data_IF_029245147582
#
_entry.id   IF_029245147582
#
_cell.length_a   1.000
_cell.length_b   1.000
_cell.length_c   1.000
_cell.angle_alpha   90.00
_cell.angle_beta   90.00
_cell.angle_gamma   90.00
#
_symmetry.space_group_name_H-M   'P 1'
#
loop_
_entity.id
_entity.type
_entity.pdbx_description
1 polymer ?
#
# COMPACT_ATOMS: atom_id res chain seq x y z
N UNK A 1 -17.48 9.76 -12.09
CA UNK A 1 -18.57 7.94 -11.83
C UNK A 1 -18.13 7.44 -10.70
N UNK A 2 -16.95 7.32 -10.61
CA UNK A 2 -16.74 6.45 -8.89
C UNK A 2 -16.01 7.80 -8.35
N UNK A 3 -15.23 8.96 -8.68
CA UNK A 3 -14.49 9.87 -8.17
C UNK A 3 -15.90 11.17 -7.44
N UNK A 4 -16.85 10.27 -8.10
CA UNK A 4 -18.10 11.34 -7.84
C UNK A 4 -18.91 10.67 -6.34
N UNK A 5 -18.74 10.00 -6.20
CA UNK A 5 -18.80 8.94 -4.88
C UNK A 5 -17.86 8.84 -3.98
N UNK A 6 -16.86 8.63 -4.51
CA UNK A 6 -15.59 8.81 -3.10
C UNK A 6 -14.60 9.60 -3.46
N UNK A 7 -14.65 10.91 -3.80
CA UNK A 7 -13.86 11.56 -4.41
C UNK A 7 -12.39 11.17 -5.02
N UNK A 8 -11.44 11.94 -5.27
CA UNK A 8 -10.07 11.58 -5.77
C UNK A 8 -9.65 10.46 -4.73
N UNK A 9 -9.24 9.63 -5.47
CA UNK A 9 -8.70 8.60 -5.33
C UNK A 9 -7.42 7.95 -5.47
N UNK A 10 -6.25 7.05 -4.72
CA UNK A 10 -5.12 6.55 -5.11
C UNK A 10 -5.42 5.31 -6.05
N UNK A 11 -4.27 5.26 -7.08
CA UNK A 11 -4.83 4.63 -8.72
C UNK A 11 -4.56 3.10 -7.95
N UNK A 12 -4.21 2.64 -6.72
CA UNK A 12 -4.38 1.71 -6.67
C UNK A 12 -6.02 0.98 -5.71
N UNK A 13 -6.29 2.06 -5.35
CA UNK A 13 -7.85 2.21 -4.44
C UNK A 13 -8.65 1.97 -6.09
N UNK A 14 -8.69 2.65 -6.79
CA UNK A 14 -9.39 2.67 -8.13
C UNK A 14 -9.26 1.13 -8.78
N UNK A 15 -7.89 0.86 -8.89
CA UNK A 15 -8.01 -0.78 -9.00
C UNK A 15 -8.51 -1.77 -8.15
N UNK A 16 -8.00 -1.63 -6.93
CA UNK A 16 -9.41 -2.61 -6.31
C UNK A 16 -10.68 -2.41 -6.55
N UNK A 17 -10.72 -1.52 -6.61
CA UNK A 17 -12.47 -1.31 -6.84
C UNK A 17 -13.06 -2.11 -8.10
N UNK A 18 -12.02 -1.50 -9.12
CA UNK A 18 -12.63 -1.53 -10.61
C UNK A 18 -12.12 -3.56 -11.18
N UNK A 19 -10.93 -3.87 -10.57
CA UNK A 19 -10.28 -5.35 -10.75
C UNK A 19 -11.52 -6.28 -10.80
N UNK A 20 -11.63 -7.13 -11.49
CA UNK A 20 -12.38 -8.23 -12.09
C UNK A 20 -11.36 -9.57 -11.73
N UNK A 21 -10.34 -9.45 -11.24
CA UNK A 21 -9.29 -10.30 -10.86
C UNK A 21 -9.22 -10.59 -9.53
N UNK A 22 -8.34 -11.56 -9.32
CA UNK A 22 -8.12 -12.05 -8.28
C UNK A 22 -7.46 -10.90 -6.54
N UNK A 23 -8.55 -10.17 -6.12
CA UNK A 23 -8.14 -9.54 -5.07
C UNK A 23 -7.05 -9.71 -4.21
N UNK A 24 -6.94 -11.11 -3.70
CA UNK A 24 -5.79 -11.71 -3.26
C UNK A 24 -4.81 -11.31 -3.65
N UNK A 25 -4.56 -11.13 -4.99
CA UNK A 25 -2.77 -11.55 -5.57
C UNK A 25 -2.82 -10.31 -5.92
N UNK A 26 -3.52 -9.65 -6.29
CA UNK A 26 -3.09 -7.81 -6.26
C UNK A 26 -2.67 -7.54 -4.34
N UNK A 27 -2.98 -8.27 -3.31
CA UNK A 27 -2.82 -7.51 -2.34
C UNK A 27 -1.67 -8.57 -1.69
N UNK A 28 -1.07 -9.63 -2.26
CA UNK A 28 0.30 -10.24 -2.19
C UNK A 28 1.11 -9.02 -2.38
N UNK A 29 1.22 -9.30 -4.17
CA UNK A 29 1.83 -8.30 -4.70
C UNK A 29 2.03 -6.83 -4.00
N UNK A 30 0.77 -5.89 -3.52
CA UNK A 30 1.15 -4.74 -3.35
C UNK A 30 1.58 -4.64 -1.73
N UNK A 31 1.87 -6.05 -0.83
CA UNK A 31 2.08 -5.98 0.43
C UNK A 31 3.70 -6.78 0.50
N UNK A 32 3.86 -7.53 -0.51
CA UNK A 32 5.02 -8.17 -0.56
C UNK A 32 5.24 -9.46 0.22
N UNK A 33 3.77 -9.85 0.80
CA UNK A 33 3.56 -10.89 1.74
C UNK A 33 2.15 -11.50 1.41
N UNK A 34 2.03 -12.71 1.87
CA UNK A 34 1.24 -13.85 1.93
C UNK A 34 0.13 -13.33 2.41
N UNK A 35 -1.21 -13.32 1.62
CA UNK A 35 -2.20 -12.92 2.49
C UNK A 35 -3.50 -14.23 2.85
N UNK A 36 -3.84 -14.39 4.04
CA UNK A 36 -4.04 -15.08 4.91
C UNK A 36 -5.80 -14.91 4.96
N UNK A 37 -6.67 -16.25 4.92
CA UNK A 37 -8.06 -16.31 5.37
C UNK A 37 -8.52 -16.46 7.15
N UNK A 38 -9.12 -15.60 7.77
CA UNK A 38 -9.96 -15.59 8.57
C UNK A 38 -11.17 -16.18 8.81
N UNK A 39 -12.03 -17.24 8.61
CA UNK A 39 -13.82 -17.00 9.03
C UNK A 39 -14.07 -16.95 10.03
N UNK A 40 -14.73 -16.20 9.83
CA UNK A 40 -15.84 -15.39 11.50
C UNK A 40 -16.96 -15.99 11.65
N UNK A 41 -18.00 -15.92 10.45
CA UNK A 41 -18.73 -16.68 10.58
C UNK A 41 -19.03 -17.63 9.18
N UNK A 42 -19.91 -18.61 9.07
CA UNK A 42 -20.56 -19.05 8.32
C UNK A 42 -21.17 -20.07 8.41
N UNK A 43 -22.54 -20.01 8.02
CA UNK A 43 -23.47 -20.52 7.99
C UNK A 43 -24.42 -20.55 6.61
N UNK A 44 -25.47 -21.77 7.24
CA UNK A 44 -26.61 -21.89 6.00
C UNK A 44 -27.78 -20.53 6.35
N UNK A 45 -28.20 -19.46 5.61
CA UNK A 45 -29.14 -18.45 5.99
C UNK A 45 -30.45 -18.68 4.57
N UNK A 46 -31.52 -18.63 5.10
CA UNK A 46 -32.56 -18.07 3.96
C UNK A 46 -31.91 -16.49 3.22
N UNK A 47 -32.22 -17.12 1.68
CA UNK A 47 -31.58 -15.93 1.43
C UNK A 47 -32.78 -14.30 1.66
N UNK A 48 -32.60 -13.31 2.07
CA UNK A 48 -32.88 -12.07 2.19
C UNK A 48 -33.72 -11.52 1.27
N UNK A 49 -34.09 -10.85 0.78
CA UNK A 49 -34.85 -9.46 -0.28
C UNK A 49 -33.75 -9.46 -1.74
N UNK A 50 -32.41 -8.43 -0.96
CA UNK A 50 -31.52 -7.96 -1.53
C UNK A 50 -30.30 -8.73 -1.84
N UNK A 51 -30.24 -9.61 -1.13
CA UNK A 51 -29.52 -11.14 -1.62
C UNK A 51 -30.27 -12.34 -2.76
N UNK A 52 -31.30 -12.32 -2.53
CA UNK A 52 -32.26 -13.12 -3.52
C UNK A 52 -32.11 -11.86 -4.62
N UNK A 53 -31.99 -10.74 -5.28
CA UNK A 53 -32.12 -10.11 -6.24
C UNK A 53 -30.74 -10.22 -6.52
N UNK A 54 -29.58 -9.95 -5.85
CA UNK A 54 -28.10 -9.99 -6.45
C UNK A 54 -27.84 -11.47 -7.14
N UNK A 55 -28.73 -12.43 -6.41
CA UNK A 55 -28.01 -13.84 -6.99
C UNK A 55 -29.12 -14.73 -8.15
N UNK A 56 -30.06 -13.77 -8.36
CA UNK A 56 -31.29 -14.35 -9.32
C UNK A 56 -31.84 -15.61 -8.89
N UNK A 57 -32.56 -15.55 -7.56
CA UNK A 57 -32.74 -17.18 -6.68
C UNK A 57 -34.47 -16.44 -6.05
N UNK A 58 -35.18 -17.50 -5.79
CA UNK A 58 -36.03 -17.17 -4.70
C UNK A 58 -35.35 -16.32 -3.30
N UNK A 59 -36.69 -15.81 -2.91
CA UNK A 59 -36.43 -15.34 -1.14
C UNK A 59 -36.60 -16.73 -0.59
N UNK A 60 -35.78 -16.44 0.40
CA UNK A 60 -36.33 -18.01 1.22
C UNK A 60 -34.81 -19.49 1.20
N UNK A 61 -34.71 -18.99 -0.63
CA UNK A 61 -33.62 -20.43 -0.55
C UNK A 61 -32.32 -20.06 -0.09
N UNK A 62 -31.94 -21.45 0.45
CA UNK A 62 -30.83 -21.68 1.24
C UNK A 62 -29.12 -21.19 0.47
N UNK A 63 -28.63 -20.41 1.31
CA UNK A 63 -27.35 -19.74 0.80
C UNK A 63 -26.19 -20.02 1.82
N UNK A 64 -25.02 -20.62 1.65
CA UNK A 64 -24.17 -20.14 2.52
C UNK A 64 -23.65 -19.15 2.93
N UNK A 65 -23.65 -18.50 3.67
CA UNK A 65 -23.38 -16.85 4.11
C UNK A 65 -22.03 -17.38 4.90
N UNK A 66 -20.63 -16.49 4.28
CA UNK A 66 -19.48 -16.74 4.51
C UNK A 66 -18.77 -14.97 5.01
N UNK A 67 -18.63 -15.18 5.95
CA UNK A 67 -17.85 -13.56 6.53
C UNK A 67 -16.22 -13.63 7.26
N UNK A 68 -15.42 -13.60 6.56
CA UNK A 68 -14.26 -13.60 5.99
C UNK A 68 -13.01 -12.11 6.26
N UNK A 69 -12.16 -12.31 7.25
CA UNK A 69 -10.96 -11.28 6.73
C UNK A 69 -9.89 -11.81 5.79
N UNK A 70 -9.38 -11.11 5.05
CA UNK A 70 -8.45 -10.99 4.49
C UNK A 70 -7.34 -10.76 5.13
N UNK A 71 -6.34 -11.08 5.66
CA UNK A 71 -5.16 -10.98 6.65
C UNK A 71 -3.76 -10.98 6.10
N UNK A 72 -2.41 -9.87 6.06
CA UNK A 72 -1.36 -9.86 5.99
C UNK A 72 -0.84 -10.99 6.69
N UNK A 73 -0.39 -12.20 6.46
CA UNK A 73 0.02 -13.41 6.95
C UNK A 73 1.19 -12.99 8.06
N UNK A 74 2.17 -11.50 7.53
CA UNK A 74 3.41 -11.19 8.20
C UNK A 74 3.14 -10.25 9.49
N UNK A 75 2.15 -9.07 9.00
CA UNK A 75 2.07 -8.47 9.75
C UNK A 75 0.61 -8.35 11.06
N UNK A 76 0.26 -9.60 10.46
CA UNK A 76 -1.37 -9.45 11.27
C UNK A 76 -2.65 -8.61 10.87
N UNK A 77 -2.18 -7.09 10.21
CA UNK A 77 -2.99 -6.50 9.82
C UNK A 77 -4.50 -7.28 8.77
N UNK A 78 -5.67 -6.74 9.25
CA UNK A 78 -6.41 -6.70 8.19
C UNK A 78 -6.57 -5.84 7.45
N UNK A 79 -6.47 -6.44 5.79
CA UNK A 79 -6.90 -6.01 4.91
C UNK A 79 -8.12 -5.95 4.32
N UNK A 80 -9.37 -6.81 3.94
CA UNK A 80 -10.22 -6.50 3.84
C UNK A 80 -11.50 -7.69 4.26
N UNK A 81 -12.56 -6.80 4.74
CA UNK A 81 -13.51 -7.61 5.25
C UNK A 81 -14.99 -7.78 4.54
N UNK A 82 -14.67 -9.07 4.25
CA UNK A 82 -15.17 -9.66 2.88
C UNK A 82 -16.61 -10.58 3.49
N UNK A 83 -18.06 -10.58 3.02
CA UNK A 83 -19.28 -11.31 3.15
C UNK A 83 -19.73 -11.43 1.95
N UNK A 84 -19.82 -12.92 1.58
CA UNK A 84 -20.45 -13.89 0.38
C UNK A 84 -21.37 -14.39 0.57
N UNK A 85 -22.36 -14.62 -0.23
CA UNK A 85 -24.10 -15.82 -0.47
C UNK A 85 -23.23 -16.53 -1.57
N UNK A 86 -23.51 -17.60 -1.45
CA UNK A 86 -23.51 -18.16 -2.39
C UNK A 86 -25.03 -18.96 -2.54
N UNK A 87 -25.13 -19.40 -3.50
CA UNK A 87 -26.29 -20.70 -3.88
C UNK A 87 -26.43 -21.86 -3.61
N UNK A 88 -27.14 -22.72 -2.52
CA UNK A 88 -26.21 -23.96 -2.37
C UNK A 88 -26.65 -25.26 -3.32
N UNK A 89 -28.05 -24.69 -3.60
CA UNK A 89 -28.32 -25.54 -5.24
C UNK A 89 -27.59 -25.47 -6.49
N UNK A 90 -26.36 -24.35 -6.68
CA UNK A 90 -25.17 -24.04 -7.55
C UNK A 90 -24.07 -24.56 -7.96
N UNK A 91 -24.13 -25.85 -6.16
CA UNK A 91 -22.41 -25.73 -5.94
C UNK A 91 -22.80 -27.18 -6.15
N UNK A 92 -20.73 -27.72 -7.30
CA UNK A 92 -21.24 -29.23 -7.18
C UNK A 92 -20.01 -29.81 -6.24
N UNK A 93 -21.00 -31.11 -5.82
CA UNK A 93 -20.80 -31.30 -4.49
C UNK A 93 -18.98 -31.32 -4.13
N UNK A 94 -18.24 -31.22 -5.30
CA UNK A 94 -16.76 -31.18 -4.73
C UNK A 94 -16.50 -29.70 -4.55
N UNK A 95 -16.85 -28.69 -5.03
CA UNK A 95 -16.49 -27.36 -4.55
C UNK A 95 -17.64 -27.02 -3.39
N UNK A 96 -18.53 -27.50 -3.09
CA UNK A 96 -19.52 -27.23 -1.78
C UNK A 96 -18.44 -27.82 -0.89
N UNK A 97 -17.60 -29.16 -1.13
CA UNK A 97 -16.87 -29.42 0.71
C UNK A 97 -15.87 -28.71 0.63
N UNK A 98 -15.56 -27.96 -0.74
CA UNK A 98 -14.12 -27.43 0.05
C UNK A 98 -14.69 -26.00 0.18
N UNK A 99 -15.78 -25.33 -0.18
CA UNK A 99 -16.35 -24.04 0.52
C UNK A 99 -16.57 -24.14 1.60
N UNK A 100 -17.60 -25.37 2.31
CA UNK A 100 -17.77 -25.77 3.13
C UNK A 100 -16.42 -26.35 4.73
N UNK A 101 -15.31 -25.79 4.23
CA UNK A 101 -14.18 -25.77 4.64
C UNK A 101 -13.45 -24.18 4.82
N UNK A 102 -13.93 -24.05 6.42
CA UNK A 102 -13.83 -22.66 7.04
C UNK A 102 -12.63 -21.93 6.83
N UNK A 103 -11.00 -22.85 6.20
CA UNK A 103 -9.88 -22.17 5.94
C UNK A 103 -9.18 -21.68 4.56
N UNK A 104 -10.46 -22.05 3.46
CA UNK A 104 -9.48 -21.92 2.14
C UNK A 104 -10.39 -20.97 1.81
N UNK A 105 -9.35 -19.57 0.96
CA UNK A 105 -10.23 -18.30 0.22
C UNK A 105 -11.14 -19.24 -1.12
N UNK A 106 -12.04 -18.31 -1.27
CA UNK A 106 -12.53 -18.57 -2.52
C UNK A 106 -12.35 -18.41 -3.53
N UNK A 107 -11.25 -17.25 -3.50
CA UNK A 107 -10.36 -17.40 -4.96
C UNK A 107 -9.58 -18.49 -5.04
N UNK A 108 -8.85 -19.15 -4.08
CA UNK A 108 -8.14 -20.33 -4.53
C UNK A 108 -9.12 -21.46 -4.79
N UNK A 109 -10.27 -21.66 -3.87
CA UNK A 109 -11.62 -22.63 -4.45
C UNK A 109 -11.12 -22.46 -5.93
N UNK A 110 -11.97 -21.14 -6.59
CA UNK A 110 -12.67 -21.31 -7.71
C UNK A 110 -11.14 -21.70 -8.57
N UNK A 111 -9.80 -21.27 -7.99
CA UNK A 111 -8.80 -21.88 -9.33
C UNK A 111 -8.26 -23.30 -8.84
N UNK A 112 -8.71 -24.14 -7.76
CA UNK A 112 -8.34 -25.59 -7.66
C UNK A 112 -9.33 -25.99 -8.79
N UNK A 113 -10.46 -26.08 -8.08
CA UNK A 113 -11.92 -26.57 -9.54
C UNK A 113 -12.11 -25.63 -10.57
N UNK A 114 -10.86 -25.20 -11.46
CA UNK A 114 -10.37 -24.31 -12.54
C UNK A 114 -12.26 -23.45 -13.29
N UNK A 115 -12.68 -23.16 -12.25
CA UNK A 115 -14.45 -22.32 -12.52
C UNK A 115 -13.42 -21.33 -13.30
N UNK A 116 -14.71 -21.42 -14.48
CA UNK A 116 -14.51 -19.98 -15.59
C UNK A 116 -15.37 -19.04 -15.08
N UNK A 117 -15.52 -17.80 -14.34
CA UNK A 117 -16.21 -16.97 -14.54
C UNK A 117 -15.76 -15.71 -14.42
N UNK A 118 -16.73 -14.84 -14.47
CA UNK A 118 -16.59 -13.18 -14.54
C UNK A 118 -16.79 -12.34 -13.18
N UNK A 119 -16.31 -11.12 -12.78
CA UNK A 119 -16.92 -10.34 -12.00
C UNK A 119 -17.30 -9.51 -12.56
N UNK A 120 -19.18 -9.07 -12.18
CA UNK A 120 -19.58 -7.89 -12.07
C UNK A 120 -19.72 -7.00 -11.59
N UNK A 121 -19.73 -5.88 -10.92
CA UNK A 121 -19.55 -5.06 -9.92
C UNK A 121 -20.96 -4.86 -9.85
N UNK A 122 -21.45 -4.61 -9.07
CA UNK A 122 -22.86 -3.73 -8.97
C UNK A 122 -23.16 -2.75 -8.33
N UNK A 123 -22.07 -2.52 -7.34
CA UNK A 123 -22.25 -0.94 -6.65
C UNK A 123 -21.07 -0.71 -6.07
N UNK A 124 -20.29 0.60 -5.77
CA UNK A 124 -19.69 0.76 -5.12
C UNK A 124 -20.10 2.16 -4.12
N UNK A 125 -19.75 1.93 -2.93
CA UNK A 125 -19.65 3.03 -1.63
C UNK A 125 -18.98 3.36 -1.25
N UNK A 126 -18.91 4.52 -0.19
CA UNK A 126 -17.93 5.17 0.96
C UNK A 126 -19.06 4.89 2.01
N UNK A 127 -18.98 4.14 2.94
CA UNK A 127 -19.36 3.75 3.96
C UNK A 127 -18.42 4.08 5.20
N UNK A 128 -19.50 4.24 6.19
CA UNK A 128 -18.94 4.55 7.64
C UNK A 128 -19.53 3.20 8.46
N UNK A 129 -18.45 2.06 8.31
CA UNK A 129 -19.34 0.87 9.38
C UNK A 129 -19.33 1.13 10.70
N UNK A 130 -20.01 0.23 11.33
CA UNK A 130 -20.24 -0.09 12.83
C UNK A 130 -18.72 -0.17 13.89
N UNK A 131 -18.79 0.61 14.95
CA UNK A 131 -17.70 0.84 15.19
C UNK A 131 -16.76 -0.40 15.78
N UNK A 132 -17.36 -1.71 15.91
CA UNK A 132 -16.51 -2.85 16.32
C UNK A 132 -15.66 -3.64 14.90
N UNK A 133 -16.14 -3.61 14.05
CA UNK A 133 -15.30 -3.04 12.30
C UNK A 133 -14.76 -2.50 12.49
N UNK A 134 -14.67 -1.20 12.66
CA UNK A 134 -13.57 -0.44 12.52
C UNK A 134 -12.80 -0.20 13.34
N UNK A 135 -12.72 -1.17 14.69
CA UNK A 135 -11.92 -1.45 15.55
C UNK A 135 -11.12 -2.38 14.95
N UNK A 136 -11.40 -3.60 14.22
CA UNK A 136 -11.01 -4.22 13.72
C UNK A 136 -10.07 -4.21 12.84
N UNK A 137 -9.87 -2.91 12.31
CA UNK A 137 -9.04 -2.29 11.31
C UNK A 137 -8.15 -1.65 11.69
N UNK A 138 -7.75 -1.85 13.36
CA UNK A 138 -7.26 -0.89 13.99
C UNK A 138 -7.04 0.47 13.85
N UNK A 139 -8.21 1.40 13.13
CA UNK A 139 -8.91 2.55 12.57
C UNK A 139 -9.16 3.48 13.62
N UNK A 140 -8.89 4.81 13.32
CA UNK A 140 -9.85 5.79 14.00
C UNK A 140 -11.10 6.47 13.95
N UNK A 141 -11.99 6.63 14.66
CA UNK A 141 -13.40 7.15 14.01
C UNK A 141 -13.70 7.97 13.37
N UNK A 142 -13.24 8.46 12.49
CA UNK A 142 -13.56 8.93 11.20
C UNK A 142 -13.09 8.29 10.57
N UNK A 143 -12.35 7.07 9.76
CA UNK A 143 -11.53 6.60 9.21
C UNK A 143 -13.30 6.14 8.21
N UNK A 144 -13.11 6.40 6.92
CA UNK A 144 -13.73 6.19 5.96
C UNK A 144 -13.77 4.92 5.00
N UNK A 145 -15.10 3.80 5.08
CA UNK A 145 -14.15 2.49 4.34
C UNK A 145 -14.81 2.59 3.22
N UNK A 146 -14.55 2.12 1.75
CA UNK A 146 -14.61 1.40 0.61
C UNK A 146 -15.51 0.33 0.02
N UNK A 147 -16.42 0.23 0.36
CA UNK A 147 -17.56 -1.30 -0.20
C UNK A 147 -17.23 -0.93 -1.50
N UNK A 148 -17.71 -2.60 -2.03
CA UNK A 148 -17.81 -2.67 -3.39
C UNK A 148 -18.70 -3.99 -3.16
N UNK A 149 -19.44 -4.33 -4.05
CA UNK A 149 -20.57 -5.38 -4.13
C UNK A 149 -20.04 -5.57 -5.91
N UNK A 150 -19.38 -6.93 -5.85
CA UNK A 150 -19.43 -7.80 -7.04
C UNK A 150 -20.51 -9.45 -7.17
N UNK A 151 -20.58 -9.56 -8.51
CA UNK A 151 -21.62 -11.09 -8.51
C UNK A 151 -20.47 -11.36 -9.34
N UNK A 152 -19.91 -12.70 -8.72
CA UNK A 152 -19.61 -14.16 -9.61
C UNK A 152 -20.27 -14.66 -10.88
N UNK A 153 -20.17 -14.24 -12.03
CA UNK A 153 -20.75 -14.77 -13.09
C UNK A 153 -20.28 -16.22 -13.68
N UNK A 154 -21.20 -17.69 -13.50
CA UNK A 154 -20.59 -18.64 -14.42
C UNK A 154 -22.02 -19.28 -15.09
N UNK A 155 -21.29 -19.67 -16.49
CA UNK A 155 -22.73 -19.49 -17.36
C UNK A 155 -23.40 -18.85 -17.05
N UNK A 156 -23.60 -17.37 -17.35
CA UNK A 156 -24.64 -16.65 -17.02
C UNK A 156 -25.49 -16.03 -16.62
N UNK A 157 -24.93 -17.22 -15.28
CA UNK A 157 -25.96 -16.99 -13.65
C UNK A 157 -25.04 -16.53 -12.80
N UNK A 158 -25.56 -15.89 -11.94
CA UNK A 158 -25.35 -14.94 -10.50
C UNK A 158 -24.83 -16.70 -9.36
N UNK A 159 -23.34 -16.54 -9.57
CA UNK A 159 -22.46 -17.89 -8.91
C UNK A 159 -22.75 -17.78 -7.47
N UNK A 160 -22.11 -16.21 -7.03
CA UNK A 160 -21.73 -15.55 -5.80
C UNK A 160 -22.02 -14.37 -6.00
N UNK A 161 -22.61 -13.74 -4.66
CA UNK A 161 -22.56 -12.22 -4.49
C UNK A 161 -21.42 -11.79 -3.31
N UNK A 162 -20.47 -11.02 -3.22
CA UNK A 162 -19.55 -10.61 -2.77
C UNK A 162 -19.55 -9.21 -2.61
N UNK A 163 -19.82 -8.49 -1.26
CA UNK A 163 -19.25 -7.14 -1.09
C UNK A 163 -17.63 -7.64 0.09
N UNK A 164 -17.21 -6.47 -0.14
CA UNK A 164 -15.71 -6.11 0.39
C UNK A 164 -15.85 -4.92 1.05
N UNK A 165 -15.12 -4.72 1.96
CA UNK A 165 -14.99 -3.46 2.55
C UNK A 165 -13.22 -3.33 2.79
N UNK A 166 -13.14 -2.31 2.87
CA UNK A 166 -11.62 -1.88 3.07
C UNK A 166 -11.40 -0.46 3.81
N UNK A 167 -10.82 0.13 4.34
CA UNK A 167 -10.48 1.49 4.82
C UNK A 167 -9.59 2.33 3.72
N UNK A 168 -10.47 3.88 3.16
CA UNK A 168 -10.06 4.38 2.45
C UNK A 168 -8.13 4.80 2.78
N UNK A 169 -7.48 4.82 4.08
CA UNK A 169 -6.03 4.26 4.47
C UNK A 169 -5.51 3.11 3.94
N UNK A 170 -6.38 2.15 3.71
CA UNK A 170 -5.69 0.88 3.45
C UNK A 170 -5.00 1.10 2.18
N UNK A 171 -3.47 0.54 2.24
CA UNK A 171 -2.44 0.68 1.18
C UNK A 171 -1.72 1.90 0.79
N UNK A 172 -1.34 2.83 1.78
CA UNK A 172 0.04 3.40 1.59
C UNK A 172 0.93 2.42 1.76
N UNK A 173 1.39 1.90 0.86
CA UNK A 173 2.73 1.40 0.92
C UNK A 173 3.67 2.71 1.75
N UNK A 174 4.32 2.55 2.37
CA UNK A 174 4.54 3.79 3.04
C UNK A 174 5.31 4.75 2.27
N UNK A 175 5.07 5.76 1.77
CA UNK A 175 5.60 6.52 0.68
C UNK A 175 7.35 6.27 0.71
N UNK A 176 8.08 5.73 -0.22
CA UNK A 176 9.40 5.57 -0.46
C UNK A 176 9.68 6.95 -1.17
N UNK A 177 10.38 7.44 -0.35
CA UNK A 177 10.85 8.84 -1.06
C UNK A 177 12.37 8.73 -1.67
N UNK A 178 12.86 9.04 -2.79
CA UNK A 178 14.33 8.62 -3.19
C UNK A 178 14.71 10.31 -3.73
N UNK A 179 15.74 9.95 -2.97
CA UNK A 179 16.62 11.94 -3.24
C UNK A 179 17.77 11.46 -3.94
N UNK A 180 17.62 12.23 -5.45
CA UNK A 180 19.02 12.14 -6.26
C UNK A 180 19.88 13.34 -5.79
N UNK A 181 21.29 13.54 -4.97
CA UNK A 181 21.76 14.74 -5.62
C UNK A 181 22.56 14.46 -6.17
N UNK A 182 22.93 15.42 -7.46
CA UNK A 182 24.03 15.44 -8.18
C UNK A 182 25.53 15.30 -7.66
N UNK A 183 26.70 15.05 -7.73
CA UNK A 183 28.33 15.46 -7.59
C UNK A 183 28.16 17.13 -8.16
N UNK A 184 29.65 17.65 -7.62
CA UNK A 184 29.64 19.11 -7.89
C UNK A 184 31.05 19.17 -7.91
N UNK A 185 31.98 19.30 -9.26
CA UNK A 185 33.47 20.35 -8.83
C UNK A 185 33.32 21.37 -8.81
N UNK A 186 33.85 22.05 -7.41
CA UNK A 186 34.54 23.35 -7.55
C UNK A 186 35.62 23.80 -7.89
N UNK A 187 35.72 24.60 -8.65
CA UNK A 187 36.94 25.02 -9.38
C UNK A 187 37.32 26.42 -9.12
N UNK A 188 37.89 26.63 -7.90
CA UNK A 188 38.29 28.09 -7.43
C UNK A 188 39.49 28.47 -7.92
N UNK A 189 39.77 29.95 -6.92
CA UNK A 189 40.83 30.55 -7.11
C UNK A 189 41.04 31.52 -8.59
N UNK A 190 40.24 31.37 -9.37
CA UNK A 190 40.27 32.67 -10.02
C UNK A 190 41.19 33.86 -10.37
N UNK A 191 41.37 34.36 -9.22
CA UNK A 191 41.64 35.62 -9.67
C UNK A 191 43.08 35.43 -8.02
N UNK A 192 43.77 34.70 -7.61
CA UNK A 192 44.64 34.67 -6.17
C UNK A 192 45.51 35.80 -6.11
N UNK A 193 45.67 37.03 -7.22
CA UNK A 193 46.18 38.18 -6.73
C UNK A 193 45.15 39.29 -6.79
N UNK A 194 44.16 39.19 -7.14
CA UNK A 194 42.80 40.31 -6.83
C UNK A 194 43.40 41.30 -8.05
N UNK A 195 43.91 41.02 -9.14
CA UNK A 195 43.73 41.84 -10.27
C UNK A 195 42.52 42.07 -11.00
N UNK A 196 41.50 41.17 -10.93
CA UNK A 196 40.10 41.56 -11.50
C UNK A 196 39.40 41.91 -10.78
N UNK A 197 39.84 42.78 -9.25
CA UNK A 197 38.93 43.22 -8.65
C UNK A 197 37.78 42.55 -7.38
N UNK A 198 38.24 41.31 -7.59
CA UNK A 198 37.67 40.01 -6.77
C UNK A 198 38.79 39.40 -6.38
N UNK A 199 38.61 38.97 -5.36
CA UNK A 199 40.30 38.23 -4.70
C UNK A 199 39.47 36.89 -4.44
N UNK A 200 38.14 36.49 -4.32
CA UNK A 200 37.35 35.27 -4.55
C UNK A 200 36.37 35.15 -5.51
N UNK A 201 36.48 33.80 -5.49
CA UNK A 201 35.59 33.46 -7.21
C UNK A 201 35.98 32.11 -7.39
N UNK A 202 34.63 31.41 -7.56
CA UNK A 202 34.88 29.96 -8.17
C UNK A 202 33.68 29.82 -8.79
N UNK A 203 33.77 28.33 -9.69
CA UNK A 203 32.40 28.19 -10.87
C UNK A 203 32.59 26.65 -10.41
N UNK A 204 31.16 26.48 -10.39
CA UNK A 204 30.39 25.20 -10.06
C UNK A 204 30.07 24.15 -10.88
N UNK A 205 30.48 22.97 -11.14
CA UNK A 205 30.43 22.39 -12.41
C UNK A 205 29.29 21.27 -11.98
N UNK A 206 28.09 21.34 -11.85
CA UNK A 206 27.48 19.66 -11.59
C UNK A 206 27.26 18.73 -12.78
N UNK A 207 27.82 17.22 -11.99
CA UNK A 207 28.04 16.10 -12.23
C UNK A 207 26.46 15.26 -12.20
N UNK A 208 26.21 14.60 -13.19
CA UNK A 208 25.02 13.69 -13.29
C UNK A 208 25.58 12.16 -12.70
N UNK A 209 26.78 11.61 -12.87
CA UNK A 209 27.63 10.79 -12.20
C UNK A 209 29.11 11.22 -11.64
N UNK A 210 29.79 10.59 -11.06
CA UNK A 210 29.17 9.67 -9.81
C UNK A 210 27.93 10.37 -9.05
N UNK A 211 26.68 10.34 -8.50
CA UNK A 211 25.55 10.81 -7.62
C UNK A 211 25.48 9.90 -6.40
N UNK A 212 24.90 11.05 -5.23
CA UNK A 212 24.42 9.76 -4.07
C UNK A 212 23.04 10.47 -4.04
N UNK A 213 22.72 8.73 -3.93
CA UNK A 213 21.03 8.30 -3.92
C UNK A 213 20.78 7.53 -2.84
N UNK A 214 19.62 8.26 -1.87
CA UNK A 214 19.11 7.58 -0.97
C UNK A 214 17.77 7.41 -1.07
N UNK A 215 17.58 6.67 -0.62
CA UNK A 215 15.87 6.17 -0.45
C UNK A 215 15.69 5.88 1.36
N UNK A 216 14.34 6.79 1.24
CA UNK A 216 13.93 6.77 2.71
C UNK A 216 12.21 6.24 2.88
N UNK A 217 12.34 5.47 4.08
CA UNK A 217 10.84 5.52 4.65
C UNK A 217 10.61 5.72 5.86
N UNK A 218 9.10 5.14 6.24
CA UNK A 218 9.17 5.78 7.46
C UNK A 218 9.20 4.56 8.63
N UNK A 219 9.58 4.69 9.80
CA UNK A 219 9.86 3.58 10.23
C UNK A 219 9.40 3.99 12.02
N UNK A 220 9.53 3.16 13.06
CA UNK A 220 9.23 3.15 14.24
C UNK A 220 10.84 3.79 15.00
N UNK A 221 11.62 3.42 14.30
CA UNK A 221 12.83 4.12 14.72
C UNK A 221 14.04 3.96 13.69
N UNK A 222 15.13 5.09 13.91
CA UNK A 222 15.88 6.19 13.07
C UNK A 222 17.09 4.81 13.03
N UNK A 223 16.71 4.62 11.62
CA UNK A 223 17.88 3.21 11.08
C UNK A 223 18.16 3.43 9.33
N UNK A 224 19.57 3.63 9.63
CA UNK A 224 20.29 3.88 8.39
C UNK A 224 21.06 2.35 7.88
N UNK A 225 21.01 2.03 6.92
CA UNK A 225 21.80 0.82 5.97
C UNK A 225 22.50 1.14 4.88
N UNK A 226 23.52 0.94 4.43
CA UNK A 226 24.23 0.43 3.49
C UNK A 226 25.37 1.76 3.72
N UNK A 227 26.15 1.43 2.96
CA UNK A 227 27.50 2.78 3.30
C UNK A 227 28.68 2.19 3.91
N UNK A 228 29.85 2.99 4.95
CA UNK A 228 30.55 2.77 5.54
C UNK A 228 30.07 3.46 6.86
N UNK A 229 30.76 3.17 7.82
CA UNK A 229 30.03 3.57 9.55
C UNK A 229 30.11 5.28 9.66
N UNK A 230 31.38 6.16 8.68
CA UNK A 230 31.10 7.11 8.75
C UNK A 230 29.89 7.92 7.68
N UNK A 231 29.54 7.38 6.57
CA UNK A 231 28.24 7.89 6.30
C UNK A 231 27.09 7.47 6.66
N UNK A 232 26.79 6.04 7.74
CA UNK A 232 26.16 5.86 8.00
C UNK A 232 25.18 6.48 9.15
N UNK A 233 26.37 7.37 10.20
CA UNK A 233 26.21 8.09 11.04
C UNK A 233 25.78 9.64 10.25
N UNK A 234 26.94 10.02 9.52
CA UNK A 234 26.42 11.31 8.98
C UNK A 234 25.18 11.62 8.69
N UNK A 235 24.07 10.43 8.12
CA UNK A 235 22.70 10.23 7.86
C UNK A 235 21.83 10.52 8.77
N UNK A 236 22.47 9.44 9.55
CA UNK A 236 21.64 9.46 10.78
C UNK A 236 21.50 11.07 11.28
N UNK A 237 22.77 10.89 12.11
CA UNK A 237 22.97 13.16 12.74
C UNK A 237 21.75 14.01 11.63
N UNK A 238 21.73 13.74 10.42
CA UNK A 238 20.95 14.98 9.66
C UNK A 238 19.84 14.24 9.60
N UNK A 239 19.53 13.25 9.58
CA UNK A 239 17.91 12.70 9.18
C UNK A 239 17.39 13.65 10.92
N UNK A 240 18.28 12.83 11.96
CA UNK A 240 17.54 13.52 13.28
C UNK A 240 17.83 14.61 13.80
N UNK A 241 18.50 15.32 13.05
CA UNK A 241 18.51 17.06 13.23
C UNK A 241 16.95 17.85 12.68
N UNK A 242 16.79 17.20 11.38
CA UNK A 242 15.42 17.93 11.02
C UNK A 242 14.14 17.63 11.62
N UNK A 243 14.24 16.23 11.89
CA UNK A 243 13.11 15.03 12.65
C UNK A 243 12.88 16.23 14.21
N UNK A 244 14.11 16.68 14.65
CA UNK A 244 14.09 17.01 15.79
C UNK A 244 13.71 18.76 15.58
N UNK A 245 14.19 19.75 14.75
CA UNK A 245 13.72 20.76 14.16
C UNK A 245 12.64 21.28 14.09
N UNK A 246 11.79 20.16 13.44
CA UNK A 246 10.59 20.26 12.93
C UNK A 246 9.50 19.34 13.61
N UNK A 247 10.03 18.98 15.14
CA UNK A 247 9.31 18.27 15.63
C UNK A 247 8.00 17.37 15.33
N UNK A 248 8.75 16.52 14.21
CA UNK A 248 8.22 15.31 13.57
C UNK A 248 7.90 14.19 14.40
N UNK A 249 6.95 13.66 14.79
CA UNK A 249 6.48 12.85 16.29
C UNK A 249 7.34 11.31 15.70
N UNK A 250 7.16 11.16 14.43
CA UNK A 250 8.06 9.73 13.95
C UNK A 250 9.64 9.81 13.54
N UNK A 251 9.96 8.16 12.91
CA UNK A 251 11.43 8.12 12.68
C UNK A 251 11.31 7.54 11.34
N UNK A 252 12.75 7.09 10.75
CA UNK A 252 12.85 7.26 9.27
C UNK A 252 14.12 5.85 9.32
N UNK A 253 13.68 5.19 8.04
CA UNK A 253 14.91 4.12 8.02
C UNK A 253 15.75 4.89 6.24
N UNK A 254 16.37 4.86 6.14
CA UNK A 254 17.18 5.73 5.30
C UNK A 254 18.25 4.32 4.51
N UNK A 255 18.05 4.31 3.58
CA UNK A 255 19.28 3.34 2.78
C UNK A 255 20.40 3.67 1.80
N UNK A 256 21.34 4.16 2.18
CA UNK A 256 22.42 4.39 1.00
C UNK A 256 22.26 3.58 -0.02
N UNK A 257 21.76 3.99 -1.07
CA UNK A 257 22.05 2.94 -2.61
C UNK A 257 23.34 3.23 -3.46
N UNK A 258 23.89 4.60 -3.01
CA UNK A 258 25.06 4.68 -3.89
C UNK A 258 25.07 6.31 -3.14
N UNK A 259 26.61 6.19 -3.03
CA UNK A 259 27.70 7.84 -3.51
C UNK A 259 28.94 7.71 -3.69
N UNK A 260 29.35 8.81 -4.15
CA UNK A 260 30.66 9.08 -4.55
C UNK A 260 31.63 8.96 -3.55
N UNK A 261 33.06 8.71 -4.23
CA UNK A 261 33.97 8.72 -3.17
C UNK A 261 34.38 10.04 -2.31
N UNK A 262 34.41 9.75 -0.88
CA UNK A 262 34.53 10.31 -0.26
C UNK A 262 36.23 10.77 -0.29
N UNK A 263 36.04 12.40 -0.01
CA UNK A 263 37.18 13.72 -0.18
C UNK A 263 38.15 13.70 -1.26
N UNK A 264 36.88 13.13 -2.02
CA UNK A 264 37.90 13.19 -3.85
C UNK A 264 37.02 14.76 -4.75
N UNK A 265 37.26 15.38 -3.88
CA UNK A 265 36.49 16.84 -4.46
C UNK A 265 34.89 16.56 -4.78
N UNK A 266 34.11 15.75 -4.97
CA UNK A 266 32.86 15.62 -5.46
C UNK A 266 31.58 16.10 -4.56
N UNK A 267 32.07 16.98 -3.50
CA UNK A 267 30.86 17.31 -2.19
C UNK A 267 30.20 16.50 -1.88
N UNK A 268 30.66 14.60 -1.74
CA UNK A 268 30.03 13.43 -1.61
C UNK A 268 29.31 13.92 0.42
N UNK A 269 30.29 14.77 1.13
CA UNK A 269 29.67 13.93 2.27
C UNK A 269 28.32 15.40 2.34
N UNK A 270 28.64 16.76 2.01
CA UNK A 270 27.28 18.16 2.03
C UNK A 270 26.45 17.52 1.56
N UNK A 271 26.24 16.59 0.23
CA UNK A 271 25.38 16.22 -0.90
C UNK A 271 24.58 14.74 -0.05
N UNK A 272 25.10 14.15 1.21
CA UNK A 272 24.27 12.92 1.93
C UNK A 272 23.88 13.83 2.79
N UNK A 273 24.38 14.40 3.64
CA UNK A 273 23.28 15.43 4.80
C UNK A 273 22.11 16.11 3.71
N UNK A 274 22.44 16.93 2.68
CA UNK A 274 21.37 17.25 2.56
C UNK A 274 20.23 16.32 1.68
N UNK A 275 20.80 15.38 1.49
CA UNK A 275 20.00 14.72 0.55
C UNK A 275 19.21 13.46 1.74
N UNK A 276 19.30 13.29 2.76
CA UNK A 276 19.26 13.05 3.84
C UNK A 276 18.06 13.77 4.75
N UNK A 277 18.19 15.30 4.61
CA UNK A 277 17.34 15.92 5.42
C UNK A 277 16.39 16.30 4.43
N UNK A 278 16.54 16.63 2.98
CA UNK A 278 15.50 16.38 1.92
C UNK A 278 14.38 15.09 1.89
N UNK A 279 15.15 13.98 2.41
CA UNK A 279 13.94 13.11 2.22
C UNK A 279 13.21 12.80 3.33
N UNK A 280 13.71 13.45 4.42
CA UNK A 280 12.77 13.27 5.91
C UNK A 280 11.61 14.01 5.37
N UNK A 281 11.98 15.89 4.82
CA UNK A 281 11.20 16.63 4.75
C UNK A 281 10.55 15.95 4.04
N UNK A 282 10.35 15.87 2.61
CA UNK A 282 9.53 14.93 1.64
C UNK A 282 8.66 13.81 2.17
N UNK A 283 9.50 13.11 2.80
CA UNK A 283 8.61 11.73 3.83
C UNK A 283 7.70 12.42 4.75
N UNK A 284 8.15 13.92 5.10
CA UNK A 284 7.08 13.82 6.23
C UNK A 284 6.17 15.24 5.54
N UNK A 285 5.90 15.65 4.13
CA UNK A 285 5.22 16.78 3.55
C UNK A 285 5.50 18.10 3.72
N UNK A 286 7.08 18.51 4.64
CA UNK A 286 7.70 19.52 4.90
C UNK A 286 8.49 20.44 3.56
N UNK A 287 8.33 21.57 3.44
CA UNK A 287 8.61 22.25 1.96
C UNK A 287 9.65 22.50 2.48
#
# INVERSE_FOLDING_TARGET
MIEEVTGPLPAFQTVLLLTDGSVTTLLEAISGAEVCVKTIAQNVVPAGGPVAALLDIRQGDPVNHRIVELINCTTGKILIYAVSHTPLERLEPGFRDDLMRADIPIGKILKKHRIESRREISDIRLVSPDPDLRHRFDTGPETRFLSRTYRIIRNDLPFMAIEELFPVALCTREPRIRVRAPSRLHLGLIDLHGGLGRVDGGIGIALDIPDTVLEAERSPECRVYGGNEGQTERVRTAAEAVLSRFAIPGSVAITIIRTPPQHAGLGAGTALSLAAGKAVCELYGIT
#
